data_IF_063951209553
#
_entry.id   IF_063951209553
#
_cell.length_a   1.000
_cell.length_b   1.000
_cell.length_c   1.000
_cell.angle_alpha   90.00
_cell.angle_beta   90.00
_cell.angle_gamma   90.00
#
_symmetry.space_group_name_H-M   'P 1'
#
loop_
_entity.id
_entity.type
_entity.pdbx_description
1 polymer ?
#
# COMPACT_ATOMS: atom_id res chain seq x y z
N UNK A 1 11.14 -0.79 15.45
CA UNK A 1 10.45 -1.68 15.16
C UNK A 1 9.92 -2.63 16.15
N UNK A 2 8.51 -3.09 16.29
CA UNK A 2 7.72 -3.89 17.26
C UNK A 2 6.93 -4.60 15.96
N UNK A 3 6.84 -6.18 16.63
CA UNK A 3 6.55 -6.99 16.33
C UNK A 3 5.34 -7.50 17.22
N UNK A 4 4.25 -8.22 16.57
CA UNK A 4 3.52 -9.35 17.46
C UNK A 4 3.31 -10.50 16.31
N UNK A 5 2.59 -11.48 16.51
CA UNK A 5 2.05 -12.51 15.89
C UNK A 5 1.45 -11.99 14.24
N UNK A 6 0.65 -11.42 14.37
CA UNK A 6 0.08 -10.77 13.58
C UNK A 6 0.63 -9.22 12.64
N UNK A 7 1.33 -8.51 13.02
CA UNK A 7 1.24 -7.18 12.82
C UNK A 7 2.96 -6.96 12.95
N UNK A 8 3.68 -6.27 12.33
CA UNK A 8 5.21 -5.16 12.27
C UNK A 8 4.54 -3.75 12.56
N UNK A 9 5.10 -3.04 13.70
CA UNK A 9 5.05 -1.84 13.62
C UNK A 9 6.27 -0.63 13.54
N UNK A 10 6.69 0.05 12.73
CA UNK A 10 7.43 0.95 12.76
C UNK A 10 7.44 2.36 12.94
N UNK A 11 8.06 2.59 14.84
CA UNK A 11 7.82 4.07 14.90
C UNK A 11 9.48 4.82 14.72
N UNK A 12 8.99 5.89 13.37
CA UNK A 12 9.77 7.15 13.41
C UNK A 12 10.24 7.76 14.03
N UNK A 13 10.67 7.78 15.17
CA UNK A 13 11.59 8.32 16.61
C UNK A 13 12.05 9.92 16.21
N UNK A 14 12.91 10.21 14.92
CA UNK A 14 13.35 11.04 14.99
C UNK A 14 13.89 11.08 13.58
N UNK A 15 13.61 12.31 12.48
CA UNK A 15 13.66 12.91 11.56
C UNK A 15 15.00 14.14 11.13
N UNK A 16 15.80 14.06 10.15
CA UNK A 16 15.92 15.47 9.95
C UNK A 16 14.72 16.63 9.14
N UNK A 17 15.05 17.81 10.07
CA UNK A 17 13.64 18.41 9.79
C UNK A 17 14.02 19.10 8.30
N UNK A 18 15.43 19.43 7.58
CA UNK A 18 15.32 19.62 6.71
C UNK A 18 15.03 18.43 5.55
N UNK A 19 14.98 17.16 5.53
CA UNK A 19 14.84 16.21 4.51
C UNK A 19 13.16 15.38 4.87
N UNK A 20 12.79 15.28 4.15
CA UNK A 20 11.23 14.28 3.60
C UNK A 20 11.67 12.71 3.66
N UNK A 21 10.63 12.07 4.23
CA UNK A 21 10.71 11.03 3.67
C UNK A 21 9.41 10.47 2.52
N UNK A 22 9.75 9.02 2.45
CA UNK A 22 8.58 8.39 2.37
C UNK A 22 8.32 7.16 3.25
N UNK A 23 7.37 6.15 2.92
CA UNK A 23 7.29 4.52 3.92
C UNK A 23 6.42 4.16 2.30
N UNK A 24 7.79 2.69 2.01
CA UNK A 24 7.14 2.04 1.00
C UNK A 24 6.90 0.84 0.98
N UNK A 25 6.31 -0.12 0.26
CA UNK A 25 6.16 -1.61 0.39
C UNK A 25 6.14 -1.74 -1.16
N UNK A 26 7.35 -2.33 -2.09
CA UNK A 26 8.06 -2.82 -3.27
C UNK A 26 8.21 -4.39 -2.99
N UNK A 27 7.03 -5.24 -3.50
CA UNK A 27 7.47 -6.72 -3.66
C UNK A 27 5.56 -7.29 -4.17
N UNK A 28 5.60 -8.88 -3.92
CA UNK A 28 4.43 -9.57 -4.49
C UNK A 28 3.78 -9.89 -2.55
N UNK A 29 2.89 -9.67 -2.86
CA UNK A 29 1.71 -9.64 -1.55
C UNK A 29 1.34 -11.33 -1.14
N UNK A 30 1.05 -12.04 -2.18
CA UNK A 30 0.55 -13.51 -2.45
C UNK A 30 1.76 -14.40 -2.84
N UNK A 31 2.88 -14.28 -2.91
CA UNK A 31 3.89 -15.42 -3.08
C UNK A 31 3.67 -15.11 -5.37
N UNK A 32 2.70 -14.94 -5.50
CA UNK A 32 3.04 -14.88 -7.22
C UNK A 32 2.34 -13.71 -7.69
N UNK A 33 3.36 -12.74 -8.61
CA UNK A 33 2.78 -11.55 -9.20
C UNK A 33 1.88 -11.60 -10.26
N UNK A 34 0.86 -11.38 -10.73
CA UNK A 34 -0.46 -11.44 -11.09
C UNK A 34 -1.77 -10.59 -10.98
N UNK A 35 -1.16 -8.99 -11.55
CA UNK A 35 -2.18 -8.30 -11.61
C UNK A 35 -3.69 -8.59 -11.48
N UNK A 36 -3.91 -9.19 -12.76
CA UNK A 36 -5.27 -9.80 -12.96
C UNK A 36 -5.97 -10.80 -12.17
N UNK A 37 -5.34 -11.50 -11.10
CA UNK A 37 -6.33 -11.90 -9.81
C UNK A 37 -5.87 -10.94 -8.93
N UNK A 38 -4.83 -10.17 -8.74
CA UNK A 38 -4.87 -8.78 -7.56
C UNK A 38 -5.96 -8.38 -7.86
N UNK A 39 -6.06 -8.14 -5.98
CA UNK A 39 -6.79 -6.34 -5.72
C UNK A 39 -6.24 -5.75 -4.76
N UNK A 40 -6.55 -4.58 -4.56
CA UNK A 40 -6.29 -3.35 -3.68
C UNK A 40 -7.71 -2.61 -3.19
N UNK A 41 -7.12 -1.70 -2.13
CA UNK A 41 -8.36 -0.75 -1.33
C UNK A 41 -7.91 -0.31 -0.71
N UNK A 42 -8.66 0.44 -0.41
CA UNK A 42 -8.37 1.75 0.58
C UNK A 42 -9.10 1.94 1.71
N UNK A 43 -9.36 2.85 2.94
CA UNK A 43 -10.08 3.21 3.79
C UNK A 43 -11.24 4.07 3.26
N UNK A 44 -10.82 4.68 2.14
CA UNK A 44 -11.68 5.53 1.61
C UNK A 44 -12.32 4.90 -0.04
N UNK A 45 -11.41 4.27 -0.60
CA UNK A 45 -11.94 3.25 -2.02
C UNK A 45 -12.19 2.24 -1.80
N UNK A 46 -13.34 1.60 -2.09
CA UNK A 46 -13.37 -0.09 -1.78
C UNK A 46 -12.80 -0.73 -2.93
N UNK A 47 -13.11 -2.59 -2.74
CA UNK A 47 -11.72 -3.27 -3.85
C UNK A 47 -12.11 -2.92 -5.06
N UNK A 48 -10.87 -2.13 -5.50
CA UNK A 48 -10.19 -2.42 -6.62
C UNK A 48 -9.47 -3.47 -7.54
N UNK A 49 -9.87 -3.55 -9.11
CA UNK A 49 -8.77 -4.22 -9.97
C UNK A 49 -8.00 -3.81 -10.76
N UNK A 50 -8.63 -2.31 -10.98
CA UNK A 50 -7.67 -1.62 -11.84
C UNK A 50 -6.16 -1.82 -11.90
N UNK A 51 -5.55 -1.57 -12.52
CA UNK A 51 -4.03 -2.16 -12.79
C UNK A 51 -2.89 -1.21 -13.16
N UNK A 52 -2.95 0.03 -12.60
CA UNK A 52 -2.15 1.09 -12.32
C UNK A 52 -0.84 1.10 -12.36
N UNK A 53 -0.36 0.95 -13.93
CA UNK A 53 1.60 1.18 -14.26
C UNK A 53 2.22 1.99 -13.96
N UNK A 54 3.20 2.04 -13.27
CA UNK A 54 4.23 2.77 -12.92
C UNK A 54 5.47 2.41 -13.96
N UNK A 55 6.20 3.43 -14.93
CA UNK A 55 5.97 5.24 -13.85
C UNK A 55 4.93 5.75 -15.29
N UNK A 56 4.96 5.29 -16.60
CA UNK A 56 4.74 6.17 -17.68
C UNK A 56 3.27 5.43 -18.00
N UNK A 57 2.39 4.35 -17.42
CA UNK A 57 1.48 3.55 -17.89
C UNK A 57 0.54 3.80 -18.21
N UNK A 58 -0.67 3.60 -18.79
CA UNK A 58 -2.34 3.32 -18.46
C UNK A 58 -2.97 2.42 -18.04
N UNK A 59 -3.60 2.51 -17.59
CA UNK A 59 -3.89 3.91 -15.80
C UNK A 59 -2.59 4.41 -15.49
N UNK A 60 -2.18 5.56 -15.51
CA UNK A 60 -1.34 5.85 -14.45
C UNK A 60 -1.46 5.24 -13.13
N UNK A 61 -0.26 5.85 -12.08
CA UNK A 61 -0.36 5.23 -10.99
C UNK A 61 -1.22 6.31 -10.51
N UNK A 62 -2.01 5.36 -9.66
CA UNK A 62 -3.05 5.82 -8.70
C UNK A 62 -2.36 6.40 -7.67
N UNK A 63 -3.37 7.74 -7.02
CA UNK A 63 -2.75 9.10 -5.89
C UNK A 63 -4.05 9.47 -5.56
N UNK A 64 -4.03 9.06 -4.09
CA UNK A 64 -4.59 10.05 -3.60
C UNK A 64 -4.43 10.08 -2.26
N UNK A 65 -5.30 10.76 -0.96
CA UNK A 65 -5.10 10.55 0.00
C UNK A 65 -6.09 9.53 1.54
N UNK A 66 -5.03 8.56 2.05
CA UNK A 66 -5.56 7.25 2.67
C UNK A 66 -4.60 7.54 4.00
N UNK A 67 -4.88 6.91 4.81
CA UNK A 67 -4.27 6.10 5.51
C UNK A 67 -3.80 4.79 5.93
N UNK A 68 -4.92 3.94 5.26
CA UNK A 68 -5.11 2.23 5.19
C UNK A 68 -5.04 1.82 3.79
N UNK A 69 -4.56 1.10 3.47
CA UNK A 69 -4.01 0.27 2.14
C UNK A 69 -4.30 -1.54 2.69
N UNK A 70 -4.69 -2.30 1.86
CA UNK A 70 -4.89 -3.81 1.67
C UNK A 70 -4.71 -3.98 0.46
N UNK A 71 -3.95 -5.19 0.03
CA UNK A 71 -3.45 -5.76 -1.06
C UNK A 71 -4.24 -7.05 -1.04
N UNK A 72 -4.76 -7.92 -1.96
CA UNK A 72 -5.60 -9.03 -1.58
C UNK A 72 -5.49 -10.04 -3.49
N UNK A 73 -5.61 -11.18 -3.16
CA UNK A 73 -5.42 -12.17 -4.15
C UNK A 73 -6.43 -13.30 -4.22
N UNK A 74 -7.42 -13.26 -5.57
CA UNK A 74 -8.62 -13.58 -5.41
C UNK A 74 -8.65 -15.21 -4.77
N UNK A 75 -8.00 -16.15 -5.13
CA UNK A 75 -7.42 -17.56 -4.56
C UNK A 75 -7.11 -17.63 -2.93
N UNK A 76 -6.78 -16.24 -2.51
CA UNK A 76 -5.99 -16.53 -1.22
C UNK A 76 -6.97 -16.03 -0.09
N UNK A 77 -7.49 -16.78 0.96
CA UNK A 77 -8.35 -16.16 1.62
C UNK A 77 -7.28 -15.00 2.75
N UNK A 78 -6.56 -14.41 2.45
CA UNK A 78 -5.71 -13.48 3.30
C UNK A 78 -5.09 -12.01 2.49
N UNK A 79 -5.40 -10.83 3.16
CA UNK A 79 -4.55 -9.51 2.54
C UNK A 79 -3.40 -9.05 3.46
N UNK A 80 -2.41 -8.57 2.84
CA UNK A 80 -1.58 -7.73 3.05
C UNK A 80 -1.86 -5.76 3.50
N UNK A 81 -1.83 -5.47 4.53
CA UNK A 81 -2.17 -4.51 5.09
C UNK A 81 -1.82 -3.53 5.21
N UNK A 82 -1.45 -2.05 5.21
CA UNK A 82 -0.66 -1.33 5.43
C UNK A 82 -1.07 0.23 5.99
N UNK A 83 -0.81 0.70 6.91
CA UNK A 83 -1.54 1.65 8.04
C UNK A 83 -0.58 2.84 8.40
N UNK A 84 -0.73 4.16 8.26
CA UNK A 84 0.02 5.37 8.69
C UNK A 84 -1.02 5.75 9.81
N UNK A 85 -0.14 5.94 11.06
CA UNK A 85 -0.76 6.37 12.22
C UNK A 85 -0.84 8.26 12.27
N UNK A 86 -1.84 8.65 11.43
CA UNK A 86 -1.64 10.04 10.83
C UNK A 86 -3.05 10.90 11.27
N UNK A 87 -3.09 12.25 11.73
CA UNK A 87 -4.32 13.02 11.60
C UNK A 87 -5.07 13.25 10.41
N UNK A 88 -4.14 13.95 9.57
CA UNK A 88 -4.01 14.26 8.10
C UNK A 88 -3.18 13.03 7.24
N UNK A 89 -4.04 12.41 6.38
CA UNK A 89 -3.59 11.69 5.13
C UNK A 89 -3.19 12.71 3.91
N UNK A 90 -1.58 11.75 4.39
CA UNK A 90 -1.16 12.33 3.35
C UNK A 90 -1.17 11.95 2.03
N UNK A 91 -0.59 12.26 0.78
CA UNK A 91 -0.41 11.65 -0.61
C UNK A 91 -0.15 10.29 -0.88
N UNK A 92 -0.50 9.38 -1.46
CA UNK A 92 -0.05 8.27 -1.62
C UNK A 92 -0.04 7.92 -2.69
N UNK A 93 0.73 6.91 -2.89
CA UNK A 93 0.86 6.08 -4.73
C UNK A 93 0.45 4.51 -4.13
N UNK A 94 -0.74 3.88 -5.64
CA UNK A 94 -0.09 2.64 -5.47
C UNK A 94 -0.09 1.99 -6.97
N UNK A 95 0.63 1.19 -7.40
CA UNK A 95 1.34 0.87 -8.84
C UNK A 95 1.83 -0.72 -8.73
N UNK A 96 1.67 -0.62 -9.89
CA UNK A 96 2.30 -2.34 -10.46
C UNK A 96 3.59 -1.67 -11.52
N UNK A 97 4.58 -2.36 -10.85
CA UNK A 97 6.11 -1.74 -11.61
C UNK A 97 6.71 -3.24 -12.22
N UNK A 98 7.41 -3.23 -13.50
CA UNK A 98 7.85 -4.47 -14.00
C UNK A 98 6.73 -4.76 -15.08
N UNK A 99 5.82 -4.07 -15.15
CA UNK A 99 4.20 -4.87 -15.95
C UNK A 99 4.39 -3.63 -17.14
N UNK A 100 3.31 -4.24 -18.36
CA UNK A 100 3.25 -2.89 -19.45
C UNK A 100 1.84 -3.83 -19.56
N UNK A 101 0.79 -3.19 -20.64
CA UNK A 101 -0.70 -3.75 -20.77
C UNK A 101 -0.72 -5.01 -21.61
N UNK A 102 0.62 -4.89 -22.07
CA UNK A 102 0.85 -6.42 -23.01
C UNK A 102 1.86 -7.12 -22.20
N UNK A 103 2.12 -7.30 -21.36
CA UNK A 103 2.75 -7.76 -20.21
C UNK A 103 2.71 -7.91 -19.20
N UNK A 104 1.37 -8.82 -18.36
CA UNK A 104 1.05 -8.43 -16.78
C UNK A 104 1.67 -9.52 -16.05
N UNK A 105 2.39 -10.42 -16.55
CA UNK A 105 3.32 -11.27 -16.04
C UNK A 105 4.81 -11.28 -15.64
N UNK A 106 5.24 -10.13 -15.67
CA UNK A 106 6.50 -9.92 -15.38
C UNK A 106 7.09 -10.17 -14.68
N UNK A 107 8.67 -10.80 -15.18
CA UNK A 107 9.32 -11.74 -13.86
C UNK A 107 10.08 -10.92 -12.87
N UNK A 108 10.05 -9.73 -13.25
CA UNK A 108 10.42 -8.65 -12.74
C UNK A 108 9.04 -7.84 -11.81
N UNK A 109 8.16 -7.75 -12.24
CA UNK A 109 6.64 -7.53 -11.76
C UNK A 109 6.43 -7.36 -10.03
N UNK A 110 6.47 -6.07 -9.73
CA UNK A 110 5.79 -6.32 -8.45
C UNK A 110 4.80 -5.05 -8.00
N UNK A 111 4.21 -5.01 -6.85
CA UNK A 111 3.32 -3.66 -6.38
C UNK A 111 3.83 -2.87 -6.05
N UNK A 112 3.81 -1.75 -5.93
CA UNK A 112 4.55 -0.50 -5.59
C UNK A 112 3.43 0.18 -4.97
N UNK A 113 3.54 0.46 -3.61
CA UNK A 113 2.87 1.17 -2.67
C UNK A 113 3.54 2.47 -2.05
N UNK A 114 3.32 3.71 -1.78
CA UNK A 114 3.73 3.84 -0.83
C UNK A 114 2.80 5.71 0.53
N UNK A 115 3.30 5.59 0.98
CA UNK A 115 2.34 6.68 1.85
C UNK A 115 3.85 7.71 1.78
N UNK A 116 3.37 9.22 1.10
CA UNK A 116 3.88 10.35 1.24
C UNK A 116 4.36 10.06 0.04
N UNK A 117 4.23 9.75 -1.58
CA UNK A 117 4.84 9.86 -2.26
C UNK A 117 3.90 10.15 -3.82
N UNK A 118 4.34 11.11 -4.51
CA UNK A 118 3.47 11.85 -5.62
C UNK A 118 4.19 11.00 -6.72
N UNK A 119 4.13 11.41 -7.64
CA UNK A 119 3.98 11.11 -9.30
C UNK A 119 5.37 10.78 -9.71
N UNK A 120 6.42 11.81 -8.83
CA UNK A 120 7.90 11.69 -8.79
C UNK A 120 8.43 11.06 -7.85
N UNK A 121 10.10 11.06 -7.88
CA UNK A 121 10.40 11.17 -6.70
C UNK A 121 10.65 11.35 -5.37
N UNK A 122 9.87 12.64 -5.18
CA UNK A 122 10.00 13.62 -4.58
C UNK A 122 9.11 12.93 -3.08
N UNK A 123 9.91 13.11 -1.99
CA UNK A 123 9.31 12.18 -0.84
C UNK A 123 8.38 13.29 -0.18
N UNK A 124 7.25 13.15 0.86
CA UNK A 124 6.34 14.22 1.40
C UNK A 124 6.24 13.96 2.78
N UNK A 125 6.91 13.11 3.41
CA UNK A 125 6.55 13.01 5.36
C UNK A 125 7.47 13.73 5.81
N UNK A 126 7.33 14.64 6.89
CA UNK A 126 7.80 15.34 7.67
C UNK A 126 7.64 14.73 9.10
N UNK A 127 8.67 14.67 10.09
CA UNK A 127 8.82 14.56 11.03
C UNK A 127 8.37 13.16 11.78
N UNK A 128 8.14 12.70 13.44
CA UNK A 128 7.90 11.42 13.43
C UNK A 128 6.57 11.07 13.06
N UNK A 129 6.69 9.57 12.86
CA UNK A 129 5.53 8.95 12.23
C UNK A 129 5.57 7.35 12.68
N UNK A 130 4.07 6.67 12.64
CA UNK A 130 4.02 5.45 12.92
C UNK A 130 3.40 4.78 12.01
N UNK A 131 3.99 3.04 11.51
CA UNK A 131 3.33 2.36 10.39
C UNK A 131 3.18 1.31 11.16
N UNK A 132 1.72 0.53 10.73
CA UNK A 132 1.75 -0.93 10.76
C UNK A 132 1.66 -1.39 9.51
N UNK A 133 1.76 -2.69 9.51
CA UNK A 133 1.69 -3.26 8.27
C UNK A 133 1.33 -4.89 8.83
N UNK A 134 0.44 -5.66 8.09
CA UNK A 134 0.20 -7.26 9.03
C UNK A 134 -0.66 -7.86 8.01
N UNK A 135 -1.16 -9.28 8.13
CA UNK A 135 -1.91 -9.63 7.44
C UNK A 135 -3.47 -9.81 8.08
N UNK A 136 -4.18 -9.89 7.73
CA UNK A 136 -5.65 -10.28 7.99
C UNK A 136 -6.15 -11.22 6.90
N UNK A 137 -7.02 -12.61 7.99
CA UNK A 137 -7.19 -13.69 7.35
C UNK A 137 -8.64 -13.13 6.96
N UNK A 138 -9.23 -12.84 5.79
CA UNK A 138 -10.35 -12.50 5.29
C UNK A 138 -10.10 -11.68 3.73
N UNK A 139 -10.80 -11.85 3.16
CA UNK A 139 -11.39 -11.53 1.82
C UNK A 139 -12.60 -10.20 1.95
N UNK A 140 -13.45 -10.37 3.03
CA UNK A 140 -14.35 -9.69 3.14
C UNK A 140 -14.23 -8.00 3.11
N UNK A 141 -14.60 -7.18 2.01
CA UNK A 141 -14.49 -5.88 2.10
C UNK A 141 -14.43 -5.01 3.40
N UNK A 142 -15.84 -5.66 3.66
CA UNK A 142 -16.38 -4.88 5.03
C UNK A 142 -15.84 -4.82 6.31
N UNK A 143 -15.39 -6.57 6.35
CA UNK A 143 -14.51 -7.01 7.60
C UNK A 143 -13.45 -6.21 7.46
N UNK A 144 -12.64 -6.41 6.32
CA UNK A 144 -11.37 -5.66 6.30
C UNK A 144 -11.23 -4.02 6.46
N UNK A 145 -12.34 -2.91 5.80
CA UNK A 145 -12.08 -1.65 6.09
C UNK A 145 -12.76 -1.53 7.78
N UNK A 146 -13.56 -2.24 7.87
CA UNK A 146 -13.48 -2.16 9.88
C UNK A 146 -12.69 -2.17 10.51
N UNK A 147 -11.85 -3.38 10.21
CA UNK A 147 -10.45 -3.67 11.02
C UNK A 147 -9.78 -2.68 11.08
N UNK A 148 -9.32 -2.12 9.78
CA UNK A 148 -8.44 -0.64 8.78
C UNK A 148 -9.07 0.49 10.58
N UNK A 149 -10.18 0.92 10.26
CA UNK A 149 -10.62 1.85 10.73
C UNK A 149 -10.62 1.72 12.03
N UNK A 150 -10.85 0.67 12.84
CA UNK A 150 -10.70 0.47 14.33
C UNK A 150 -8.96 0.52 14.93
N UNK A 151 -8.28 -0.31 13.88
CA UNK A 151 -6.62 0.40 14.20
C UNK A 151 -6.32 1.70 13.78
N UNK A 152 -7.26 3.26 12.93
CA UNK A 152 -7.00 3.86 12.96
C UNK A 152 -7.81 5.45 14.28
N UNK A 153 -8.28 4.88 14.98
CA UNK A 153 -9.13 4.91 16.17
C UNK A 153 -8.16 5.28 17.25
#
# INVERSE_FOLDING_TARGET
WSFTEHTARLDVMQTDSNRKYWFLYEGIHSGCFDPEQSYWGTEKHGRRHDTPIWPDGNPPPFHDRWRATYFGFESVPRVLYAIIHTQEAPLNLFSYMGVTKENLWAADGMTVFGFGRNHGPTPLLEGPKSFTIGFLETQDHSEIIHYLEDELL
#
